data_IF_822804294451
#
_entry.id   IF_822804294451
#
_cell.length_a   1.000
_cell.length_b   1.000
_cell.length_c   1.000
_cell.angle_alpha   90.00
_cell.angle_beta   90.00
_cell.angle_gamma   90.00
#
_symmetry.space_group_name_H-M   'P 1'
#
loop_
_entity.id
_entity.type
_entity.pdbx_description
1 polymer ?
#
# COMPACT_ATOMS: atom_id res chain seq x y z
N UNK A 1 -1.96 1.88 -40.77
CA UNK A 1 -1.20 1.52 -39.61
C UNK A 1 0.53 1.59 -39.53
N UNK A 2 0.84 2.43 -39.50
CA UNK A 2 2.32 2.16 -39.94
C UNK A 2 3.24 1.07 -39.02
N UNK A 3 3.97 0.29 -39.75
CA UNK A 3 5.15 -0.42 -38.97
C UNK A 3 5.22 -0.69 -37.89
N UNK A 4 5.61 0.83 -37.73
CA UNK A 4 6.52 1.27 -36.42
C UNK A 4 5.03 1.26 -35.20
N UNK A 5 3.78 1.81 -35.55
CA UNK A 5 3.09 1.86 -34.24
C UNK A 5 2.82 0.35 -33.92
N UNK A 6 2.56 -0.66 -34.64
CA UNK A 6 2.52 -2.37 -34.70
C UNK A 6 3.66 -2.96 -33.48
N UNK A 7 5.50 -2.18 -34.01
CA UNK A 7 6.37 -2.91 -32.98
C UNK A 7 6.45 -2.49 -31.89
N UNK A 8 5.29 -0.87 -31.57
CA UNK A 8 5.51 -0.51 -30.49
C UNK A 8 4.54 -0.88 -29.41
N UNK A 9 3.09 -1.15 -30.49
CA UNK A 9 2.31 -2.15 -29.14
C UNK A 9 2.48 -3.14 -28.91
N UNK A 10 3.73 -3.54 -29.75
CA UNK A 10 4.29 -5.45 -28.91
C UNK A 10 5.03 -5.08 -28.22
N UNK A 11 5.98 -4.47 -27.73
CA UNK A 11 6.52 -3.75 -26.93
C UNK A 11 5.47 -3.52 -25.87
N UNK A 12 4.94 -2.44 -25.99
CA UNK A 12 4.01 -2.19 -24.65
C UNK A 12 3.54 -3.33 -24.06
N UNK A 13 2.97 -4.42 -24.96
CA UNK A 13 2.32 -5.43 -24.97
C UNK A 13 3.48 -6.31 -24.03
N UNK A 14 4.46 -6.84 -24.37
CA UNK A 14 5.39 -7.33 -23.82
C UNK A 14 6.30 -6.75 -22.36
N UNK A 15 6.14 -5.50 -21.90
CA UNK A 15 6.69 -4.70 -20.77
C UNK A 15 5.11 -4.94 -19.66
N UNK A 16 3.90 -4.90 -20.18
CA UNK A 16 3.08 -4.87 -19.38
C UNK A 16 2.33 -6.26 -19.07
N UNK A 17 2.97 -7.66 -20.03
CA UNK A 17 2.52 -9.13 -19.54
C UNK A 17 3.93 -9.38 -18.75
N UNK A 18 5.24 -8.40 -18.88
CA UNK A 18 6.47 -9.28 -17.86
C UNK A 18 6.31 -7.86 -16.16
N UNK A 19 5.78 -7.37 -16.39
CA UNK A 19 5.45 -6.54 -15.00
C UNK A 19 4.46 -7.07 -14.21
N UNK A 20 3.10 -7.04 -15.35
CA UNK A 20 1.98 -8.19 -14.71
C UNK A 20 2.28 -9.21 -14.42
N UNK A 21 2.93 -10.16 -14.61
CA UNK A 21 3.55 -11.49 -14.45
C UNK A 21 4.28 -11.70 -12.90
N UNK A 22 5.23 -10.48 -12.85
CA UNK A 22 6.17 -10.41 -12.05
C UNK A 22 5.17 -9.69 -10.93
N UNK A 23 4.60 -9.00 -10.74
CA UNK A 23 3.39 -8.16 -9.64
C UNK A 23 2.49 -9.25 -9.35
N UNK A 24 2.73 -10.27 -10.31
CA UNK A 24 1.15 -11.46 -9.56
C UNK A 24 1.86 -12.60 -8.98
N UNK A 25 3.18 -12.76 -9.33
CA UNK A 25 3.78 -13.62 -8.61
C UNK A 25 4.44 -13.29 -7.48
N UNK A 26 5.04 -11.70 -6.94
CA UNK A 26 5.30 -11.13 -5.90
C UNK A 26 3.97 -11.03 -5.00
N UNK A 27 2.71 -10.61 -5.17
CA UNK A 27 1.96 -10.18 -4.21
C UNK A 27 1.20 -11.42 -4.12
N UNK A 28 1.03 -12.51 -5.33
CA UNK A 28 0.61 -13.60 -4.79
C UNK A 28 0.70 -14.52 -3.60
N UNK A 29 2.47 -14.41 -3.83
CA UNK A 29 3.30 -15.31 -2.85
C UNK A 29 3.32 -14.69 -1.35
N UNK A 30 3.23 -13.34 -1.59
CA UNK A 30 2.99 -12.72 -0.06
C UNK A 30 1.85 -12.72 0.01
N UNK A 31 0.63 -12.78 -0.36
CA UNK A 31 -0.42 -12.81 0.24
C UNK A 31 -0.50 -14.02 0.41
N UNK A 32 -0.60 -15.17 0.00
CA UNK A 32 -0.16 -16.60 0.36
C UNK A 32 0.44 -17.07 1.58
N UNK A 33 1.38 -16.06 1.95
CA UNK A 33 2.31 -16.19 3.34
C UNK A 33 1.26 -15.39 4.63
N UNK A 34 1.06 -14.36 4.16
CA UNK A 34 0.04 -13.44 5.04
C UNK A 34 -0.71 -13.99 5.83
N UNK A 35 -1.69 -14.98 4.62
CA UNK A 35 -2.31 -15.99 4.97
C UNK A 35 -2.10 -16.86 5.72
N UNK A 36 -1.19 -17.82 5.17
CA UNK A 36 -0.38 -18.87 6.18
C UNK A 36 0.27 -18.56 7.05
N UNK A 37 1.10 -17.90 7.45
CA UNK A 37 2.18 -17.81 8.84
C UNK A 37 1.69 -17.37 9.89
N UNK A 38 1.71 -17.79 11.11
CA UNK A 38 0.78 -18.08 12.27
C UNK A 38 0.88 -16.08 12.90
N UNK A 39 2.50 -15.55 12.24
CA UNK A 39 2.65 -14.12 13.10
C UNK A 39 2.03 -13.47 12.26
N UNK A 40 1.24 -13.95 11.23
CA UNK A 40 -0.10 -12.79 10.54
C UNK A 40 -1.14 -13.08 10.69
N UNK A 41 -1.60 -13.97 12.19
CA UNK A 41 -2.60 -14.02 12.72
C UNK A 41 -3.35 -12.95 13.32
N UNK A 42 -3.43 -11.17 12.67
CA UNK A 42 -3.74 -10.73 13.69
C UNK A 42 -4.24 -9.35 12.72
N UNK A 43 -4.41 -8.23 12.87
CA UNK A 43 -4.91 -7.05 12.73
C UNK A 43 -4.03 -6.59 11.68
N UNK A 44 -2.76 -6.47 11.43
CA UNK A 44 -1.91 -6.17 10.70
C UNK A 44 -1.53 -7.38 9.32
N UNK A 45 -1.61 -8.48 9.69
CA UNK A 45 -1.91 -9.54 8.93
C UNK A 45 -3.13 -9.17 8.12
N UNK A 46 -4.04 -8.58 8.74
CA UNK A 46 -5.46 -8.64 7.76
C UNK A 46 -5.82 -7.51 6.65
N UNK A 47 -5.12 -6.18 6.91
CA UNK A 47 -4.66 -5.12 6.38
C UNK A 47 -3.47 -5.49 5.61
N UNK A 48 -2.64 -5.98 5.64
CA UNK A 48 -1.65 -6.30 4.35
C UNK A 48 -2.05 -7.60 3.30
N UNK A 49 -3.29 -8.48 4.14
CA UNK A 49 -3.97 -8.76 3.35
C UNK A 49 -4.88 -8.60 1.82
N UNK A 50 -5.47 -7.71 2.45
CA UNK A 50 -6.13 -6.85 2.12
C UNK A 50 -5.65 -5.60 1.06
N UNK A 51 -4.44 -5.08 1.24
CA UNK A 51 -3.63 -4.32 0.42
C UNK A 51 -3.64 -5.51 -1.00
N UNK A 52 -2.87 -6.55 -0.69
CA UNK A 52 -2.51 -7.06 -1.80
C UNK A 52 -3.85 -7.96 -2.65
N UNK A 53 -4.90 -7.88 -2.00
CA UNK A 53 -5.82 -8.37 -2.63
C UNK A 53 -6.17 -6.88 -3.67
N UNK A 54 -6.18 -5.56 -3.11
CA UNK A 54 -6.59 -4.87 -3.89
C UNK A 54 -5.24 -4.55 -5.24
N UNK A 55 -3.84 -4.84 -4.93
CA UNK A 55 -2.71 -4.78 -5.59
C UNK A 55 -3.00 -6.04 -6.85
N UNK A 56 -3.21 -7.13 -6.64
CA UNK A 56 -3.81 -8.04 -7.56
C UNK A 56 -5.12 -7.97 -8.27
N UNK A 57 -6.18 -7.38 -7.85
CA UNK A 57 -7.06 -6.75 -8.63
C UNK A 57 -6.58 -5.85 -10.02
N UNK A 58 -5.46 -4.96 -9.31
CA UNK A 58 -5.21 -3.97 -10.39
C UNK A 58 -4.38 -4.35 -11.49
N UNK A 59 -3.88 -5.22 -10.90
CA UNK A 59 -2.82 -6.16 -11.67
C UNK A 59 -3.45 -6.88 -13.10
N UNK A 60 -4.08 -7.59 -12.40
CA UNK A 60 -5.35 -8.16 -13.67
C UNK A 60 -6.01 -7.53 -14.12
N UNK A 61 -6.69 -6.59 -13.75
CA UNK A 61 -7.24 -6.02 -14.46
C UNK A 61 -6.44 -4.86 -15.40
N UNK A 62 -5.32 -4.47 -15.12
CA UNK A 62 -4.13 -4.14 -16.07
C UNK A 62 -3.82 -5.12 -17.45
N UNK A 63 -3.44 -6.47 -16.17
CA UNK A 63 -2.84 -7.38 -17.81
C UNK A 63 -4.03 -7.50 -18.72
N UNK A 64 -5.35 -8.36 -17.88
CA UNK A 64 -6.43 -8.44 -18.85
C UNK A 64 -6.88 -7.03 -19.92
N UNK A 65 -7.11 -6.14 -19.40
CA UNK A 65 -7.70 -4.90 -20.48
C UNK A 65 -6.56 -4.42 -21.22
N UNK A 66 -5.22 -4.20 -20.47
CA UNK A 66 -4.33 -3.36 -21.81
C UNK A 66 -3.93 -4.70 -23.07
N UNK A 67 -3.76 -6.11 -22.50
CA UNK A 67 -3.69 -6.98 -23.75
C UNK A 67 -4.84 -7.47 -24.41
N UNK A 68 -6.21 -7.27 -24.11
CA UNK A 68 -7.56 -6.68 -25.04
C UNK A 68 -7.37 -5.43 -25.79
N UNK A 69 -7.27 -4.41 -25.47
CA UNK A 69 -7.17 -3.46 -26.32
C UNK A 69 -6.35 -3.55 -27.11
N UNK A 70 -5.03 -3.83 -26.96
CA UNK A 70 -3.85 -4.00 -27.84
C UNK A 70 -4.05 -5.08 -28.47
N UNK A 71 -4.79 -6.11 -28.47
CA UNK A 71 -4.60 -7.15 -29.36
C UNK A 71 -5.97 -6.63 -30.18
N UNK A 72 -6.77 -5.82 -29.59
CA UNK A 72 -7.92 -5.76 -30.74
C UNK A 72 -8.04 -4.55 -31.58
N UNK A 73 -7.20 -3.64 -31.01
CA UNK A 73 -7.01 -2.45 -31.37
C UNK A 73 -8.26 -1.51 -31.91
N UNK A 74 -9.54 -1.83 -30.98
CA UNK A 74 -10.73 -1.15 -32.06
C UNK A 74 -10.65 0.18 -30.90
N UNK A 75 -10.76 1.52 -31.79
CA UNK A 75 -11.33 2.69 -31.36
C UNK A 75 -12.04 2.54 -29.57
N UNK A 76 -13.65 1.52 -30.20
CA UNK A 76 -14.06 1.95 -29.21
C UNK A 76 -13.85 1.36 -27.74
N UNK A 77 -12.92 0.53 -27.61
CA UNK A 77 -12.69 0.24 -26.52
C UNK A 77 -11.43 1.07 -25.52
N UNK A 78 -10.89 2.22 -26.12
CA UNK A 78 -10.47 3.57 -25.77
C UNK A 78 -10.92 4.61 -25.86
N UNK A 79 -12.81 4.57 -25.76
CA UNK A 79 -13.15 5.53 -25.96
C UNK A 79 -14.44 5.40 -24.60
N UNK A 80 -14.85 6.11 -24.08
CA UNK A 80 -15.85 6.59 -23.25
C UNK A 80 -17.42 5.78 -23.79
N UNK A 81 -18.00 5.37 -24.85
CA UNK A 81 -18.78 5.51 -24.95
C UNK A 81 -19.79 3.72 -24.65
N UNK A 82 -18.81 3.00 -24.54
CA UNK A 82 -19.27 1.83 -23.83
C UNK A 82 -18.81 1.91 -22.29
N UNK A 83 -20.09 1.46 -21.31
CA UNK A 83 -20.00 1.19 -20.15
C UNK A 83 -19.19 0.69 -19.71
N UNK A 84 -19.12 -1.03 -20.45
CA UNK A 84 -18.19 -1.64 -19.67
C UNK A 84 -16.59 -1.19 -19.68
N UNK A 85 -16.21 0.10 -20.57
CA UNK A 85 -15.01 0.50 -20.78
C UNK A 85 -14.60 1.41 -19.44
N UNK A 86 -15.55 1.80 -19.02
CA UNK A 86 -15.69 3.26 -18.32
C UNK A 86 -15.57 1.97 -16.79
N UNK A 87 -16.17 1.42 -16.78
CA UNK A 87 -16.53 0.28 -15.66
C UNK A 87 -15.17 -0.42 -15.35
N UNK A 88 -14.36 -0.82 -16.30
CA UNK A 88 -13.28 -1.25 -15.75
C UNK A 88 -12.16 0.26 -15.62
N UNK A 89 -12.07 1.08 -15.68
CA UNK A 89 -11.61 2.06 -15.08
C UNK A 89 -11.75 2.64 -13.64
N UNK A 90 -13.13 2.46 -13.38
CA UNK A 90 -13.67 2.16 -11.94
C UNK A 90 -12.83 1.09 -11.00
N UNK A 91 -12.76 -0.01 -11.96
CA UNK A 91 -12.25 -1.13 -11.28
C UNK A 91 -10.78 -1.39 -10.71
N UNK A 92 -9.74 -0.39 -11.90
CA UNK A 92 -8.95 -0.05 -11.71
C UNK A 92 -8.31 0.93 -10.82
N UNK A 93 -9.24 1.74 -10.91
CA UNK A 93 -8.81 3.04 -9.74
C UNK A 93 -8.75 2.68 -8.28
N UNK A 94 -10.32 2.40 -8.64
CA UNK A 94 -10.62 1.66 -7.00
C UNK A 94 -9.96 0.89 -6.27
N UNK A 95 -8.98 -0.06 -7.42
CA UNK A 95 -8.26 -0.93 -6.23
C UNK A 95 -6.68 0.34 -6.01
N UNK A 96 -6.62 1.09 -7.09
CA UNK A 96 -5.62 2.12 -6.75
C UNK A 96 -5.84 2.98 -5.15
N UNK A 97 -6.87 3.32 -4.79
CA UNK A 97 -7.07 4.10 -3.75
C UNK A 97 -7.45 3.00 -3.06
N UNK A 98 -8.02 2.00 -2.77
CA UNK A 98 -8.11 1.13 -2.06
C UNK A 98 -7.06 0.52 -1.60
N UNK A 99 -6.13 0.57 -2.26
CA UNK A 99 -4.51 -0.39 -1.99
C UNK A 99 -4.04 1.00 -1.52
N UNK A 100 -3.87 2.03 -1.51
CA UNK A 100 -3.62 3.35 -0.37
C UNK A 100 -3.78 3.76 0.69
N UNK A 101 -5.39 3.27 0.45
CA UNK A 101 -6.27 3.60 2.01
C UNK A 101 -5.55 2.35 3.06
N UNK A 102 -5.80 1.12 2.77
CA UNK A 102 -5.10 -0.17 3.27
C UNK A 102 -3.67 0.21 3.65
N UNK A 103 -3.02 1.12 2.97
CA UNK A 103 -1.40 0.96 2.99
C UNK A 103 -1.71 1.88 4.51
N UNK A 104 -2.53 3.31 4.44
CA UNK A 104 -2.67 4.48 5.70
C UNK A 104 -2.99 3.89 6.57
N UNK A 105 -4.08 2.80 7.03
CA UNK A 105 -4.91 2.42 7.81
C UNK A 105 -3.56 1.23 8.27
N UNK A 106 -2.72 0.64 7.55
CA UNK A 106 -1.53 0.04 8.24
C UNK A 106 -0.61 0.95 8.97
N UNK A 107 -0.24 1.76 8.37
CA UNK A 107 0.64 2.87 9.22
C UNK A 107 0.26 3.10 10.00
N UNK A 108 -1.05 3.13 10.03
CA UNK A 108 -1.98 3.70 11.71
C UNK A 108 -1.46 2.53 12.97
N UNK A 109 -2.21 1.37 12.15
CA UNK A 109 -2.27 0.40 12.69
C UNK A 109 -0.45 0.26 13.49
N UNK A 110 0.24 0.32 12.59
CA UNK A 110 1.98 0.06 13.14
C UNK A 110 2.14 1.38 14.40
N UNK A 111 1.42 2.62 14.30
CA UNK A 111 1.52 3.61 15.29
C UNK A 111 1.07 3.17 15.96
N UNK A 112 -0.47 3.06 16.27
CA UNK A 112 -0.80 2.30 17.64
C UNK A 112 -0.41 1.34 18.21
N UNK A 113 -0.16 0.00 17.35
CA UNK A 113 0.92 -1.21 18.10
C UNK A 113 2.14 -0.40 18.83
N UNK A 114 3.22 0.22 18.45
CA UNK A 114 4.15 0.83 19.27
C UNK A 114 3.84 1.76 20.47
N UNK A 115 3.03 2.95 19.89
CA UNK A 115 2.75 3.90 20.60
C UNK A 115 1.68 3.55 21.62
N UNK A 116 0.73 2.62 21.40
CA UNK A 116 -0.67 2.45 22.22
C UNK A 116 -0.80 1.07 22.63
N UNK A 117 0.51 0.05 22.88
CA UNK A 117 0.52 -0.99 23.04
C UNK A 117 -0.38 -1.61 24.54
N UNK A 118 -1.00 -0.75 25.25
CA UNK A 118 -1.72 -1.43 25.84
C UNK A 118 -3.42 -1.17 25.80
N UNK A 119 -3.60 -0.31 24.76
CA UNK A 119 -4.87 -0.10 24.21
C UNK A 119 -5.10 -0.70 22.47
N UNK A 120 -3.86 -1.25 22.30
CA UNK A 120 -3.87 -1.83 20.87
C UNK A 120 -5.58 -2.96 20.52
N UNK A 121 -5.20 -3.88 21.28
CA UNK A 121 -6.15 -5.41 20.68
C UNK A 121 -7.52 -4.89 21.15
N UNK A 122 -7.64 -3.45 21.79
CA UNK A 122 -8.79 -2.72 22.11
C UNK A 122 -9.42 -2.45 20.91
N UNK A 123 -8.50 -1.69 20.14
CA UNK A 123 -8.43 -0.73 19.31
C UNK A 123 -8.56 -1.75 18.02
N UNK A 124 -8.01 -2.18 17.59
CA UNK A 124 -7.62 -3.45 16.64
C UNK A 124 -7.45 -4.97 16.52
N UNK A 125 -8.67 -5.19 16.88
CA UNK A 125 -9.14 -6.67 16.86
C UNK A 125 -9.05 -7.14 15.16
N UNK A 126 -8.85 -8.54 15.27
CA UNK A 126 -9.41 -9.18 13.97
C UNK A 126 -10.34 -9.20 13.05
N UNK A 127 -11.60 -9.20 14.12
CA UNK A 127 -12.89 -9.15 13.30
C UNK A 127 -13.27 -7.63 12.99
N UNK A 128 -12.70 -6.63 13.84
CA UNK A 128 -13.14 -5.44 13.78
C UNK A 128 -12.45 -4.76 12.48
N UNK A 129 -11.07 -4.83 12.40
CA UNK A 129 -10.09 -4.62 11.14
C UNK A 129 -10.26 -5.05 10.14
N UNK A 130 -11.20 -6.70 10.23
CA UNK A 130 -11.84 -7.39 8.35
C UNK A 130 -12.90 -6.47 8.10
N UNK A 131 -13.88 -5.59 9.36
CA UNK A 131 -14.83 -5.04 8.86
C UNK A 131 -14.61 -3.40 8.22
N UNK A 132 -13.41 -2.98 9.36
CA UNK A 132 -12.76 -1.45 8.30
C UNK A 132 -11.93 -2.27 7.04
N UNK A 133 -12.06 -3.01 6.56
CA UNK A 133 -11.03 -3.42 5.51
C UNK A 133 -12.30 -3.64 4.37
N UNK A 134 -12.95 -3.93 4.69
CA UNK A 134 -14.46 -4.22 4.04
C UNK A 134 -15.08 -2.45 3.70
N UNK A 135 -15.02 -2.19 4.54
CA UNK A 135 -15.99 -0.58 4.34
C UNK A 135 -14.91 0.11 3.79
N UNK A 136 -13.38 0.41 4.14
CA UNK A 136 -12.37 1.30 3.29
C UNK A 136 -12.70 0.88 1.81
N UNK A 137 -12.11 -0.51 1.08
CA UNK A 137 -12.54 -1.25 -0.04
C UNK A 137 -13.45 -0.36 -0.55
N UNK A 138 -14.64 -0.71 0.07
CA UNK A 138 -16.56 -0.48 -0.74
C UNK A 138 -16.24 1.52 -0.69
N UNK A 139 -15.83 2.27 -0.01
CA UNK A 139 -15.87 4.00 -0.04
C UNK A 139 -14.51 3.60 -1.41
N UNK A 140 -13.68 3.10 -1.28
CA UNK A 140 -12.38 3.32 -2.83
C UNK A 140 -13.40 3.00 -4.16
N UNK A 141 -14.66 2.15 -3.77
CA UNK A 141 -15.17 1.38 -5.30
C UNK A 141 -16.33 2.75 -5.89
N UNK A 142 -16.51 3.23 -4.17
CA UNK A 142 -17.61 3.88 -4.20
C UNK A 142 -17.22 5.15 -4.87
N UNK A 143 -16.19 6.05 -4.06
CA UNK A 143 -15.68 6.77 -4.55
C UNK A 143 -15.26 7.16 -6.09
N UNK A 144 -14.28 6.00 -6.85
CA UNK A 144 -13.89 5.65 -8.34
C UNK A 144 -15.35 5.78 -8.85
N UNK A 145 -16.90 5.95 -8.70
CA UNK A 145 -17.52 5.69 -9.62
C UNK A 145 -17.82 7.06 -10.08
N UNK A 146 -17.73 8.11 -10.05
CA UNK A 146 -17.63 9.59 -10.82
C UNK A 146 -17.16 9.13 -12.59
N UNK A 147 -16.06 7.86 -12.75
CA UNK A 147 -15.38 7.36 -13.41
C UNK A 147 -16.18 6.83 -15.24
N UNK A 148 -17.58 6.44 -13.98
CA UNK A 148 -18.95 5.84 -14.78
C UNK A 148 -19.60 7.20 -15.63
N UNK A 149 -19.21 8.34 -15.61
CA UNK A 149 -19.39 9.48 -16.22
C UNK A 149 -18.63 10.05 -17.45
N UNK A 150 -19.07 9.91 -19.06
CA UNK A 150 -18.43 10.00 -19.93
C UNK A 150 -17.32 11.27 -20.18
N UNK A 151 -17.62 12.47 -19.28
CA UNK A 151 -16.51 12.98 -19.07
C UNK A 151 -15.12 13.08 -18.32
N UNK A 152 -15.69 12.14 -17.44
CA UNK A 152 -14.22 11.84 -16.05
C UNK A 152 -13.97 10.61 -16.31
N UNK A 153 -14.53 9.45 -17.23
CA UNK A 153 -13.74 8.72 -17.38
C UNK A 153 -12.35 8.21 -17.42
N UNK A 154 -11.47 7.15 -16.48
CA UNK A 154 -10.46 6.51 -16.73
C UNK A 154 -10.19 5.40 -17.72
N UNK A 155 -9.31 6.30 -19.04
CA UNK A 155 -9.17 4.97 -19.53
C UNK A 155 -7.80 4.54 -20.39
N UNK A 156 -8.13 3.62 -20.90
CA UNK A 156 -6.49 3.18 -21.37
C UNK A 156 -6.34 2.90 -22.61
N UNK A 157 -5.31 3.93 -23.34
CA UNK A 157 -4.92 4.45 -24.87
C UNK A 157 -3.77 3.40 -25.10
N UNK A 158 -4.57 2.88 -26.74
CA UNK A 158 -2.98 2.56 -27.23
C UNK A 158 -2.78 3.64 -28.31
N UNK A 159 -1.52 3.27 -28.69
CA UNK A 159 -0.53 3.83 -29.95
C UNK A 159 -0.11 4.61 -29.10
N UNK A 160 0.15 5.89 -29.18
CA UNK A 160 1.79 6.80 -28.38
C UNK A 160 1.72 6.94 -26.97
N UNK A 161 0.60 6.95 -26.63
CA UNK A 161 0.56 6.91 -25.01
C UNK A 161 0.46 5.67 -24.04
N UNK A 162 0.41 4.35 -24.53
CA UNK A 162 0.28 3.45 -23.60
C UNK A 162 0.00 3.40 -21.90
N UNK A 163 -1.04 4.22 -21.38
CA UNK A 163 -1.48 4.75 -20.46
C UNK A 163 -2.60 5.23 -20.40
N UNK A 164 -2.75 4.97 -18.81
CA UNK A 164 -4.14 4.87 -18.58
C UNK A 164 -4.55 6.59 -18.18
N UNK A 165 -5.45 7.32 -18.72
CA UNK A 165 -5.33 8.83 -19.02
C UNK A 165 -7.13 9.25 -18.19
N UNK A 166 -7.23 9.61 -17.86
CA UNK A 166 -8.23 10.59 -17.83
C UNK A 166 -9.11 11.22 -19.05
N UNK A 167 -10.42 10.98 -19.36
CA UNK A 167 -11.13 11.74 -20.57
C UNK A 167 -10.61 13.20 -20.47
N UNK A 168 -10.16 13.49 -21.90
CA UNK A 168 -9.84 14.85 -22.34
C UNK A 168 -10.67 16.46 -21.93
N UNK A 169 -11.69 16.01 -21.32
CA UNK A 169 -12.67 17.07 -21.24
C UNK A 169 -12.80 17.90 -20.02
N UNK A 170 -12.88 19.47 -20.01
CA UNK A 170 -12.79 19.89 -18.91
C UNK A 170 -12.99 19.02 -17.80
N UNK A 171 -14.35 18.60 -17.46
CA UNK A 171 -14.59 17.78 -16.21
C UNK A 171 -13.82 16.54 -15.74
N UNK A 172 -13.04 16.07 -17.07
CA UNK A 172 -11.85 14.68 -17.10
C UNK A 172 -10.61 15.21 -16.49
N UNK A 173 -10.09 16.58 -17.15
CA UNK A 173 -9.43 17.30 -16.31
C UNK A 173 -9.45 17.81 -14.91
N UNK A 174 -10.66 17.99 -14.04
CA UNK A 174 -10.98 18.76 -12.66
C UNK A 174 -11.18 17.23 -12.25
N UNK A 175 -11.91 16.13 -12.50
CA UNK A 175 -11.37 14.59 -12.11
C UNK A 175 -10.05 13.87 -11.60
N UNK A 176 -9.05 13.77 -12.93
CA UNK A 176 -7.60 14.30 -12.76
C UNK A 176 -7.44 14.67 -11.55
N UNK A 177 -7.31 16.07 -11.89
CA UNK A 177 -6.87 17.00 -10.62
C UNK A 177 -6.91 16.59 -9.36
N UNK A 178 -8.08 16.03 -9.26
CA UNK A 178 -8.90 15.59 -7.67
C UNK A 178 -7.99 14.54 -7.14
N UNK A 179 -7.83 13.42 -7.78
CA UNK A 179 -7.47 12.03 -8.26
C UNK A 179 -6.20 12.33 -7.51
N UNK A 180 -5.35 13.22 -8.45
CA UNK A 180 -3.94 13.69 -7.90
C UNK A 180 -3.83 13.91 -6.70
N UNK A 181 -4.36 14.86 -6.36
CA UNK A 181 -4.74 15.78 -4.70
C UNK A 181 -4.97 15.11 -3.66
N UNK A 182 -6.07 14.12 -3.77
CA UNK A 182 -6.70 12.80 -3.10
C UNK A 182 -5.24 11.75 -2.62
N UNK A 183 -5.13 11.67 -3.98
CA UNK A 183 -3.94 10.57 -3.65
C UNK A 183 -2.69 10.77 -3.04
N UNK A 184 -1.95 11.88 -3.03
CA UNK A 184 -0.74 12.59 -2.72
C UNK A 184 -1.13 13.25 -1.44
N UNK A 185 -1.96 13.70 -1.13
CA UNK A 185 -2.65 14.05 0.03
C UNK A 185 -2.33 12.96 1.08
N UNK A 186 -3.12 11.62 0.65
CA UNK A 186 -2.91 10.52 1.58
C UNK A 186 -1.80 9.77 1.69
N UNK A 187 -0.79 10.05 0.62
CA UNK A 187 0.86 9.21 0.28
C UNK A 187 1.27 10.44 1.41
N UNK A 188 1.00 11.38 1.54
CA UNK A 188 1.61 12.03 2.71
C UNK A 188 1.34 11.97 3.72
N UNK A 189 -0.10 11.85 4.13
CA UNK A 189 -0.65 11.39 5.45
C UNK A 189 0.21 10.52 6.26
N UNK A 190 0.35 9.01 4.98
CA UNK A 190 0.68 7.47 4.97
C UNK A 190 2.40 7.79 5.87
N UNK A 191 2.97 8.71 5.00
CA UNK A 191 4.56 8.87 5.49
C UNK A 191 5.30 9.51 6.20
N UNK A 192 4.13 11.11 6.78
CA UNK A 192 4.13 11.40 7.98
C UNK A 192 3.46 10.27 8.96
N UNK A 193 2.71 9.68 9.07
CA UNK A 193 2.62 8.69 10.40
C UNK A 193 3.37 7.44 10.28
N UNK A 194 3.98 7.09 9.13
CA UNK A 194 5.56 5.82 9.64
C UNK A 194 6.46 6.53 9.99
N UNK A 195 6.94 7.94 9.77
CA UNK A 195 7.98 8.72 10.00
C UNK A 195 7.82 9.12 11.53
N UNK A 196 6.96 9.41 11.74
CA UNK A 196 6.43 9.98 13.11
C UNK A 196 6.47 8.37 14.06
N UNK A 197 5.85 6.91 13.75
CA UNK A 197 6.45 6.24 14.76
C UNK A 197 7.82 5.64 14.18
N UNK A 198 8.58 5.55 13.06
CA UNK A 198 9.85 5.60 13.26
C UNK A 198 10.78 6.88 14.42
N UNK A 199 10.55 7.98 14.75
CA UNK A 199 10.62 8.70 15.07
C UNK A 199 10.76 7.77 17.03
N UNK A 200 9.19 7.53 17.33
CA UNK A 200 8.93 6.75 18.21
C UNK A 200 9.86 5.41 18.55
N UNK A 201 10.13 4.93 17.82
CA UNK A 201 11.11 3.97 17.52
C UNK A 201 12.38 4.14 18.27
N UNK A 202 12.60 4.65 17.01
CA UNK A 202 14.15 5.32 17.56
C UNK A 202 14.02 5.81 18.98
N UNK A 203 13.37 6.53 19.17
CA UNK A 203 13.31 7.20 21.06
C UNK A 203 13.58 6.57 22.17
N UNK A 204 12.42 5.45 22.29
CA UNK A 204 12.39 4.33 22.55
C UNK A 204 13.28 2.91 23.18
N UNK A 205 14.12 2.86 21.29
CA UNK A 205 15.43 2.01 21.59
C UNK A 205 16.83 3.06 22.15
N UNK A 206 16.58 4.29 22.18
CA UNK A 206 17.92 5.31 23.07
C UNK A 206 17.57 4.95 24.28
N UNK A 207 16.24 5.36 24.62
CA UNK A 207 16.19 4.62 26.38
C UNK A 207 16.07 3.74 26.98
N UNK A 208 16.06 2.26 25.98
CA UNK A 208 16.52 1.46 26.66
C UNK A 208 17.97 1.09 26.64
N UNK A 209 18.50 1.41 25.50
CA UNK A 209 19.95 1.56 25.71
C UNK A 209 20.59 2.32 26.70
N UNK A 210 19.97 3.32 27.06
CA UNK A 210 20.52 4.53 28.53
C UNK A 210 20.27 3.84 29.73
N UNK A 211 19.09 3.58 29.63
CA UNK A 211 18.93 2.24 30.90
C UNK A 211 19.83 1.08 31.12
N UNK A 212 19.91 0.79 29.87
CA UNK A 212 20.76 -0.96 29.94
C UNK A 212 22.15 0.06 30.22
N UNK A 213 22.92 1.02 29.84
CA UNK A 213 24.27 1.23 30.06
C UNK A 213 23.73 2.06 31.54
N UNK A 214 23.37 2.31 32.12
CA UNK A 214 22.94 2.74 33.30
C UNK A 214 22.83 1.33 34.60
N UNK A 215 22.22 0.61 33.50
CA UNK A 215 22.10 -0.93 34.84
C UNK A 215 23.47 -1.42 34.72
N UNK A 216 24.39 -1.61 33.85
CA UNK A 216 25.81 -2.04 33.89
C UNK A 216 26.33 -1.28 34.66
N UNK A 217 26.44 -0.27 34.12
CA UNK A 217 27.20 0.86 35.20
C UNK A 217 27.69 0.85 36.60
N UNK A 218 25.63 0.84 36.95
CA UNK A 218 25.93 0.64 38.51
C UNK A 218 25.88 -0.88 39.29
N UNK A 219 25.79 -1.78 38.04
CA UNK A 219 26.91 -3.47 38.33
C UNK A 219 27.98 -2.80 38.40
N UNK A 220 28.66 -2.81 37.93
CA UNK A 220 30.00 -2.85 37.51
C UNK A 220 30.65 -1.63 39.10
N UNK A 221 29.61 -0.49 39.55
CA UNK A 221 30.29 -0.08 40.37
C UNK A 221 30.36 -0.99 41.98
N UNK A 222 29.09 -1.29 41.18
CA UNK A 222 28.68 -2.27 42.91
C UNK A 222 29.96 -3.50 43.70
N UNK A 223 30.32 -3.88 42.09
CA UNK A 223 30.90 -4.94 42.17
C UNK A 223 32.34 -4.61 42.69
N UNK A 224 32.85 -3.86 42.48
CA UNK A 224 33.90 -2.46 42.45
C UNK A 224 34.12 -2.55 44.36
N UNK A 225 33.08 -1.75 44.71
CA UNK A 225 33.00 -1.36 45.90
C UNK A 225 33.00 -2.71 46.60
N UNK A 226 32.43 -3.90 46.41
CA UNK A 226 32.48 -5.07 47.04
C UNK A 226 34.09 -5.74 47.27
N UNK A 227 34.50 -5.69 46.23
CA UNK A 227 36.16 -6.58 45.99
C UNK A 227 36.86 -5.67 47.01
N UNK A 228 36.44 -3.71 47.29
CA UNK A 228 36.98 -2.83 47.70
C UNK A 228 36.95 -3.17 49.15
N UNK A 229 35.66 -3.62 49.69
CA UNK A 229 35.70 -4.33 51.15
C UNK A 229 36.31 -4.98 51.70
N UNK A 230 36.14 -6.17 50.56
CA UNK A 230 37.03 -7.93 50.77
C UNK A 230 38.36 -7.34 50.92
N UNK A 231 39.46 -6.43 50.44
CA UNK A 231 40.51 -6.06 50.63
C UNK A 231 40.54 -5.40 52.12
N UNK A 232 40.14 -4.51 51.86
CA UNK A 232 40.18 -3.88 53.63
C UNK A 232 39.84 -5.10 54.75
N UNK A 233 39.27 -5.87 54.32
CA UNK A 233 38.82 -6.78 55.69
C UNK A 233 40.04 -7.72 55.78
N UNK A 234 40.85 -8.33 54.45
CA UNK A 234 41.65 -9.12 54.29
C UNK A 234 43.15 -8.78 55.00
N UNK A 235 43.16 -7.07 55.22
CA UNK A 235 45.26 -6.30 55.67
C UNK A 235 44.58 -6.64 56.83
N UNK A 236 43.47 -7.13 57.90
CA UNK A 236 43.20 -6.79 58.81
C UNK A 236 43.97 -8.22 59.68
#
# INVERSE_FOLDING_TARGET
MSENSEFEDNIAMGCIAAISVFGLISNGLSFYLTRTRSRFRNAFGILCSSFLICNLQAIIVLLTWCTIVLSLKSPILSSPELFSVRLVGVILNGAWFGSILMHFLTAINRFFAFVYATRYNQLWSETRTFKIAIIFWTISMVYCTHHLYENCSLLFNYGSKYRWLHHTSYHGQICARIDAIVSVALIVAMACTDFITLLKIIAYHRTMRRNTTESTTVSVINEKEVLFFKQVIMRN
#
